data_IF_334396340647
#
_entry.id   IF_334396340647
#
_cell.length_a   1.000
_cell.length_b   1.000
_cell.length_c   1.000
_cell.angle_alpha   90.00
_cell.angle_beta   90.00
_cell.angle_gamma   90.00
#
_symmetry.space_group_name_H-M   'P 1'
#
loop_
_entity.id
_entity.type
_entity.pdbx_description
1 polymer ?
#
# COMPACT_ATOMS: atom_id res chain seq x y z
N UNK A 1 16.01 10.22 1.81
CA UNK A 1 16.38 9.38 1.06
C UNK A 1 15.53 8.33 0.94
N UNK A 2 15.70 7.20 -0.14
CA UNK A 2 14.95 6.37 -0.11
C UNK A 2 14.99 5.19 0.81
N UNK A 3 14.04 4.10 1.47
CA UNK A 3 14.42 3.53 2.42
C UNK A 3 14.54 1.98 1.34
N UNK A 4 15.64 1.61 2.37
CA UNK A 4 16.51 0.28 1.86
C UNK A 4 16.23 -0.92 2.60
N UNK A 5 16.35 -1.87 2.09
CA UNK A 5 16.67 -3.06 3.11
C UNK A 5 16.97 -3.57 4.00
N UNK A 6 18.35 -2.82 3.67
CA UNK A 6 19.27 -2.72 5.06
C UNK A 6 18.96 -2.01 6.19
N UNK A 7 18.22 -0.57 5.97
CA UNK A 7 17.68 -0.37 6.78
C UNK A 7 16.30 -0.26 7.41
N UNK A 8 15.78 -0.81 6.56
CA UNK A 8 14.79 -1.44 6.90
C UNK A 8 14.86 -2.74 8.18
N UNK A 9 15.44 -3.20 7.93
CA UNK A 9 15.72 -4.52 8.94
C UNK A 9 16.93 -3.16 10.59
N UNK A 10 17.53 -2.69 10.35
CA UNK A 10 18.59 -1.90 11.04
C UNK A 10 17.37 -1.26 11.99
N UNK A 11 16.01 -0.50 11.50
CA UNK A 11 15.17 0.13 12.27
C UNK A 11 14.25 -1.11 13.30
N UNK A 12 14.24 -2.37 12.44
CA UNK A 12 13.30 -3.25 13.39
C UNK A 12 14.40 -3.42 14.58
N UNK A 13 15.66 -3.65 13.87
CA UNK A 13 16.29 -4.44 15.34
C UNK A 13 16.88 -3.03 16.17
N UNK A 14 16.44 -1.63 16.12
CA UNK A 14 16.76 -0.81 16.47
C UNK A 14 15.11 0.22 17.12
N UNK A 15 14.17 -0.44 17.23
CA UNK A 15 13.20 -0.52 18.00
C UNK A 15 12.89 -1.29 18.84
N UNK A 16 12.36 -0.63 19.87
CA UNK A 16 11.83 -2.05 21.28
C UNK A 16 10.47 -2.20 20.59
N UNK A 17 9.60 -1.81 20.14
CA UNK A 17 8.45 -2.43 20.08
C UNK A 17 7.96 -1.54 18.73
N UNK A 18 6.73 -2.39 18.40
CA UNK A 18 5.45 -1.70 17.01
C UNK A 18 5.32 -0.06 16.80
N UNK A 19 5.26 0.15 17.59
CA UNK A 19 4.86 2.20 17.46
C UNK A 19 6.10 2.68 17.10
N UNK A 20 7.25 2.71 18.07
CA UNK A 20 8.15 2.87 17.99
C UNK A 20 8.77 2.78 16.81
N UNK A 21 8.83 1.62 16.24
CA UNK A 21 9.13 1.61 14.53
C UNK A 21 8.25 2.08 13.62
N UNK A 22 6.89 2.40 13.68
CA UNK A 22 6.32 2.70 12.70
C UNK A 22 6.50 4.31 12.52
N UNK A 23 6.99 4.65 14.11
CA UNK A 23 7.39 5.93 13.86
C UNK A 23 8.38 6.80 13.25
N UNK A 24 9.27 5.32 13.75
CA UNK A 24 11.20 5.61 12.64
C UNK A 24 10.85 5.09 11.01
N UNK A 25 9.57 4.42 10.56
CA UNK A 25 9.18 4.39 9.43
C UNK A 25 8.79 5.82 8.71
N UNK A 26 7.93 5.84 9.74
CA UNK A 26 7.07 7.50 9.07
C UNK A 26 8.11 8.35 8.62
N UNK A 27 9.09 8.61 9.02
CA UNK A 27 9.85 9.72 8.47
C UNK A 27 10.72 9.58 7.26
N UNK A 28 9.85 8.23 6.44
CA UNK A 28 10.40 8.22 4.93
C UNK A 28 9.34 8.70 4.15
N UNK A 29 8.21 9.04 5.08
CA UNK A 29 6.75 9.14 4.19
C UNK A 29 7.04 10.82 3.60
N UNK A 30 6.64 10.90 2.45
CA UNK A 30 6.46 12.71 2.14
C UNK A 30 5.37 13.19 2.78
N UNK A 31 5.44 14.28 2.86
CA UNK A 31 3.92 14.97 3.48
C UNK A 31 2.89 15.06 2.23
N UNK A 32 3.41 14.89 0.91
CA UNK A 32 1.97 14.13 0.22
C UNK A 32 2.37 13.46 -0.95
N UNK A 33 1.37 13.14 -1.38
CA UNK A 33 1.38 11.80 -1.99
C UNK A 33 -0.04 12.18 -3.12
N UNK A 34 0.55 10.91 -4.29
CA UNK A 34 -0.63 10.99 -5.77
C UNK A 34 -0.83 9.72 -5.64
N UNK A 35 -2.13 9.47 -6.41
CA UNK A 35 -2.42 8.31 -6.82
C UNK A 35 -3.57 8.65 -7.88
N UNK A 36 -2.98 7.82 -9.37
CA UNK A 36 -3.97 8.34 -10.56
C UNK A 36 -5.20 7.42 -10.40
N UNK A 37 -5.57 7.78 -11.13
CA UNK A 37 -6.99 6.99 -11.95
C UNK A 37 -7.29 7.26 -12.98
N UNK A 38 -7.81 5.88 -14.00
CA UNK A 38 -8.44 5.79 -14.87
C UNK A 38 -9.68 6.27 -14.64
N UNK A 39 -10.42 6.99 -15.92
CA UNK A 39 -11.80 6.87 -15.80
C UNK A 39 -12.85 5.76 -16.47
N UNK A 40 -13.54 5.70 -16.42
CA UNK A 40 -14.00 4.22 -17.27
C UNK A 40 -15.05 4.99 -18.11
N UNK A 41 -15.49 4.02 -19.38
CA UNK A 41 -15.88 4.77 -20.62
C UNK A 41 -17.68 4.59 -20.21
N UNK A 42 -17.83 3.76 -19.40
CA UNK A 42 -19.23 3.46 -18.87
C UNK A 42 -19.70 4.39 -17.82
N UNK A 43 -20.52 5.15 -18.66
CA UNK A 43 -21.02 6.83 -18.02
C UNK A 43 -20.88 6.82 -16.12
N UNK A 44 -21.98 5.40 -15.97
CA UNK A 44 -22.82 5.41 -14.57
C UNK A 44 -21.51 5.36 -13.35
N UNK A 45 -20.46 4.33 -13.58
CA UNK A 45 -19.71 3.46 -13.30
C UNK A 45 -18.62 4.73 -13.08
N UNK A 46 -18.31 6.03 -14.20
CA UNK A 46 -17.72 6.94 -14.12
C UNK A 46 -17.99 8.23 -12.80
N UNK A 47 -19.42 8.44 -12.95
CA UNK A 47 -20.40 9.18 -11.50
C UNK A 47 -20.19 8.46 -10.62
N UNK A 48 -20.43 7.42 -10.59
CA UNK A 48 -19.94 6.57 -9.25
C UNK A 48 -18.55 6.78 -8.69
N UNK A 49 -17.26 6.74 -8.97
CA UNK A 49 -16.16 6.85 -8.52
C UNK A 49 -16.13 8.47 -8.42
N UNK A 50 -16.46 9.29 -8.95
CA UNK A 50 -16.61 11.09 -8.62
C UNK A 50 -17.29 10.73 -7.74
N UNK A 51 -18.38 10.74 -7.29
CA UNK A 51 -19.33 10.80 -5.64
C UNK A 51 -18.87 9.74 -5.05
N UNK A 52 -18.00 9.13 -4.79
CA UNK A 52 -17.22 8.07 -3.90
C UNK A 52 -15.91 8.80 -3.48
N UNK A 53 -15.01 10.18 -4.52
CA UNK A 53 -13.82 10.83 -4.18
C UNK A 53 -14.85 11.82 -3.52
N UNK A 54 -16.01 12.63 -3.49
CA UNK A 54 -16.66 13.69 -3.05
C UNK A 54 -16.94 12.86 -2.00
N UNK A 55 -17.49 12.19 -1.63
CA UNK A 55 -17.81 11.23 -0.33
C UNK A 55 -16.38 11.20 0.57
N UNK A 56 -14.96 11.64 0.07
CA UNK A 56 -13.99 11.48 0.69
C UNK A 56 -13.35 9.94 1.03
N UNK A 57 -14.19 9.00 -0.03
CA UNK A 57 -13.85 6.94 0.00
C UNK A 57 -13.11 7.34 -0.81
N UNK A 58 -11.82 5.72 -0.66
CA UNK A 58 -11.05 5.77 -1.44
C UNK A 58 -11.13 4.04 -1.61
N UNK A 59 -10.47 3.72 -2.61
CA UNK A 59 -10.55 2.19 -2.63
C UNK A 59 -9.25 1.47 -2.04
N UNK A 60 -9.55 0.20 -1.47
CA UNK A 60 -8.72 -0.76 -1.10
C UNK A 60 -9.05 -1.53 -1.90
N UNK A 61 -7.50 -1.83 -2.52
CA UNK A 61 -8.35 -3.46 -3.47
C UNK A 61 -7.53 -4.68 -2.81
N UNK A 62 -7.73 -5.68 -3.19
CA UNK A 62 -7.38 -6.81 -2.72
C UNK A 62 -6.15 -7.40 -3.80
N UNK A 63 -4.88 -7.81 -3.09
CA UNK A 63 -3.93 -8.77 -4.62
C UNK A 63 -4.16 -9.26 -5.87
N UNK A 64 -5.52 -9.58 -6.22
CA UNK A 64 -5.65 -9.98 -7.29
C UNK A 64 -6.35 -9.23 -8.28
N UNK A 65 -6.48 -7.83 -7.78
CA UNK A 65 -6.60 -6.79 -8.17
C UNK A 65 -5.33 -5.59 -8.61
N UNK A 66 -4.27 -5.70 -8.15
CA UNK A 66 -2.96 -5.24 -8.75
C UNK A 66 -2.62 -5.60 -10.11
N UNK A 67 -1.68 -4.83 -10.15
CA UNK A 67 -1.35 -5.41 -11.62
C UNK A 67 -0.23 -5.86 -12.05
N UNK A 68 1.14 -6.14 -11.10
CA UNK A 68 1.95 -6.90 -10.59
C UNK A 68 1.72 -8.75 -10.27
N UNK A 69 1.50 -9.05 -11.31
CA UNK A 69 0.97 -10.71 -11.15
C UNK A 69 2.38 -11.56 -9.88
N UNK A 70 2.82 -11.06 -9.63
CA UNK A 70 4.30 -11.34 -8.40
C UNK A 70 4.30 -10.63 -7.28
N UNK A 71 2.83 -9.73 -6.94
CA UNK A 71 2.86 -8.98 -5.80
C UNK A 71 2.72 -9.65 -4.44
N UNK A 72 3.69 -9.06 -3.49
CA UNK A 72 3.74 -9.66 -2.12
C UNK A 72 4.96 -11.20 -2.28
N UNK A 73 5.14 -11.69 -3.70
CA UNK A 73 5.54 -12.83 -3.56
C UNK A 73 7.27 -12.74 -4.23
N UNK A 74 7.73 -11.25 -3.76
CA UNK A 74 8.84 -11.00 -3.97
C UNK A 74 9.88 -11.48 -2.66
N UNK A 75 9.69 -13.07 -2.48
CA UNK A 75 10.45 -13.76 -1.43
C UNK A 75 11.00 -15.14 -1.44
N UNK A 76 11.61 -15.69 -1.43
CA UNK A 76 12.34 -17.10 -1.03
C UNK A 76 12.05 -17.48 0.35
N UNK A 77 10.98 -18.65 -0.15
CA UNK A 77 10.56 -19.87 1.26
C UNK A 77 11.36 -20.88 0.92
N UNK A 78 12.56 -21.22 0.17
CA UNK A 78 13.20 -22.47 0.20
C UNK A 78 13.45 -23.77 1.46
N UNK A 79 13.52 -23.05 2.44
CA UNK A 79 13.80 -23.91 3.55
C UNK A 79 12.15 -23.74 4.77
N UNK A 80 11.09 -23.14 4.05
CA UNK A 80 9.93 -23.38 5.19
C UNK A 80 9.36 -24.64 4.98
N UNK A 81 8.69 -25.16 5.88
CA UNK A 81 7.81 -26.45 5.76
C UNK A 81 6.31 -25.97 5.01
N UNK A 82 5.68 -27.29 3.91
CA UNK A 82 4.74 -26.79 3.61
C UNK A 82 3.70 -25.89 3.94
N UNK A 83 3.21 -26.22 5.49
CA UNK A 83 2.58 -25.50 5.54
C UNK A 83 2.60 -24.39 6.68
N UNK A 84 3.99 -23.99 6.68
CA UNK A 84 4.40 -22.65 6.81
C UNK A 84 4.32 -21.47 5.63
N UNK A 85 4.58 -22.23 4.32
CA UNK A 85 3.95 -21.59 3.31
C UNK A 85 2.93 -21.20 2.79
N UNK A 86 1.99 -22.56 2.84
CA UNK A 86 0.31 -22.30 2.76
C UNK A 86 -0.18 -21.35 3.30
N UNK A 87 -0.13 -21.61 4.88
CA UNK A 87 -0.59 -20.61 5.74
C UNK A 87 -0.03 -19.24 4.93
N UNK A 88 1.05 -18.83 4.76
CA UNK A 88 1.95 -17.48 4.30
C UNK A 88 0.60 -16.74 3.27
N UNK A 89 0.66 -17.90 2.07
CA UNK A 89 -0.66 -17.75 0.87
C UNK A 89 -1.78 -17.34 1.43
N UNK A 90 -2.80 -18.24 2.36
CA UNK A 90 -3.77 -17.86 2.92
C UNK A 90 -3.97 -16.47 3.28
N UNK A 91 -3.01 -16.02 4.34
CA UNK A 91 -3.07 -15.04 5.01
C UNK A 91 -2.49 -14.04 3.69
N UNK A 92 -2.27 -13.57 3.02
CA UNK A 92 -2.05 -12.82 2.08
C UNK A 92 -3.39 -12.48 1.13
N UNK A 93 -4.38 -13.11 1.28
CA UNK A 93 -6.17 -13.02 0.73
C UNK A 93 -6.76 -12.41 1.73
N UNK A 94 -6.66 -12.13 2.52
CA UNK A 94 -6.95 -11.02 3.66
C UNK A 94 -6.67 -9.83 3.44
N UNK A 95 -5.50 -9.39 2.86
CA UNK A 95 -4.82 -8.11 2.62
C UNK A 95 -5.80 -7.37 1.76
N UNK A 96 -5.73 -6.15 1.80
CA UNK A 96 -6.02 -4.96 1.24
C UNK A 96 -5.14 -3.77 1.11
N UNK A 97 -5.07 -3.10 0.03
CA UNK A 97 -3.68 -2.38 -0.27
C UNK A 97 -4.35 -1.23 -1.02
N UNK A 98 -3.61 0.33 -0.57
CA UNK A 98 -4.00 1.62 -1.23
C UNK A 98 -2.22 1.93 -1.71
N UNK A 99 -2.50 1.76 -2.70
CA UNK A 99 -0.84 2.63 -3.28
C UNK A 99 -1.15 4.02 -3.88
N UNK A 100 -0.27 4.33 -3.82
CA UNK A 100 0.13 5.68 -3.85
C UNK A 100 1.26 6.32 -4.79
N UNK A 101 1.89 7.09 -5.42
CA UNK A 101 3.08 7.62 -5.94
C UNK A 101 3.86 8.74 -4.57
N UNK A 102 5.11 8.61 -4.92
CA UNK A 102 5.94 10.18 -4.64
C UNK A 102 6.00 11.11 -5.55
N UNK A 103 5.38 10.58 -7.30
CA UNK A 103 5.66 11.68 -7.94
C UNK A 103 4.69 12.26 -8.84
N UNK A 104 4.33 13.46 -9.13
CA UNK A 104 3.09 13.71 -9.80
C UNK A 104 3.13 13.42 -11.32
N UNK A 105 4.66 14.18 -12.10
CA UNK A 105 5.07 14.70 -13.40
C UNK A 105 5.55 12.99 -14.06
N UNK A 106 5.52 12.09 -13.19
CA UNK A 106 6.33 10.37 -13.76
C UNK A 106 5.18 10.17 -15.24
N UNK A 107 5.77 9.92 -16.70
CA UNK A 107 5.23 9.77 -17.74
C UNK A 107 4.38 8.26 -17.81
N UNK A 108 5.26 7.47 -16.98
CA UNK A 108 4.93 5.82 -17.23
C UNK A 108 3.83 5.91 -15.93
N UNK A 109 3.79 6.54 -15.05
CA UNK A 109 2.28 6.25 -14.31
C UNK A 109 0.91 6.79 -14.64
N UNK A 110 1.35 8.10 -15.64
CA UNK A 110 -0.04 8.89 -15.83
C UNK A 110 -0.31 8.35 -17.23
N UNK A 111 0.58 6.83 -17.69
CA UNK A 111 0.12 6.31 -18.97
C UNK A 111 -0.04 5.10 -18.52
N UNK A 112 -0.20 4.43 -17.36
CA UNK A 112 -0.34 3.10 -17.20
C UNK A 112 -1.52 3.07 -16.33
N UNK A 113 -1.59 3.87 -15.11
CA UNK A 113 -2.70 4.70 -14.38
C UNK A 113 -3.96 5.39 -14.32
N UNK A 114 -2.99 6.47 -15.23
CA UNK A 114 -4.33 7.23 -15.71
C UNK A 114 -5.30 6.90 -16.71
N UNK A 115 -4.73 5.66 -18.06
CA UNK A 115 -5.47 5.35 -19.01
C UNK A 115 -4.85 6.07 -19.94
N UNK A 116 -3.55 6.51 -20.49
CA UNK A 116 -2.45 7.09 -21.32
C UNK A 116 -3.05 8.57 -21.51
N UNK A 117 -3.42 9.37 -20.09
CA UNK A 117 -3.30 10.35 -19.67
C UNK A 117 -4.62 10.78 -20.16
N UNK A 118 -5.87 10.22 -19.99
CA UNK A 118 -6.98 10.18 -20.28
C UNK A 118 -8.12 10.73 -18.97
N UNK A 119 -7.05 10.08 -17.46
CA UNK A 119 -7.86 9.63 -16.53
C UNK A 119 -6.95 10.93 -15.28
N UNK A 120 -7.36 10.96 -14.07
CA UNK A 120 -6.65 12.12 -13.52
C UNK A 120 -6.01 11.66 -12.17
N UNK A 121 -5.38 12.50 -11.60
CA UNK A 121 -4.19 12.16 -10.18
C UNK A 121 -5.19 13.28 -9.67
N UNK A 122 -5.15 12.64 -8.04
CA UNK A 122 -5.11 13.28 -7.28
C UNK A 122 -3.67 13.36 -6.07
N UNK A 123 -3.55 14.78 -5.75
CA UNK A 123 -2.38 14.75 -4.46
C UNK A 123 -3.50 14.77 -3.39
N UNK A 124 -2.83 14.24 -2.27
CA UNK A 124 -2.53 13.81 -0.67
C UNK A 124 -1.62 14.64 -0.08
N UNK A 125 -2.64 15.40 0.87
CA UNK A 125 -1.66 15.69 2.41
C UNK A 125 -2.38 14.25 3.00
N UNK A 126 -0.19 13.92 3.66
CA UNK A 126 -0.67 12.85 4.33
C UNK A 126 -0.35 13.21 6.39
N UNK A 127 -1.47 12.98 6.61
CA UNK A 127 -1.67 13.40 8.07
C UNK A 127 -0.95 12.50 8.89
N UNK A 128 -1.23 11.14 8.79
CA UNK A 128 -0.92 10.31 9.60
C UNK A 128 0.79 9.11 8.99
N UNK A 129 1.81 9.92 8.70
CA UNK A 129 2.38 9.15 8.26
C UNK A 129 3.09 7.67 8.83
N UNK A 130 2.96 7.17 9.75
CA UNK A 130 2.74 5.80 10.64
C UNK A 130 1.66 4.78 10.23
N UNK A 131 0.83 5.36 8.66
CA UNK A 131 -0.30 4.29 8.91
C UNK A 131 0.41 3.70 7.51
N UNK A 132 1.50 4.87 6.40
CA UNK A 132 2.01 3.83 5.41
C UNK A 132 3.49 3.40 5.52
N UNK A 133 3.44 2.78 4.14
CA UNK A 133 5.18 1.84 4.18
C UNK A 133 5.82 2.56 3.13
N UNK A 134 6.61 2.75 2.67
CA UNK A 134 7.55 3.12 1.16
C UNK A 134 7.55 1.66 0.58
N UNK A 135 7.68 1.52 -0.38
CA UNK A 135 7.92 0.44 -1.32
C UNK A 135 9.32 0.56 -1.09
N UNK A 136 10.09 -0.80 -0.95
CA UNK A 136 11.74 -0.63 -1.11
C UNK A 136 11.98 -2.09 -2.45
N UNK A 137 12.54 -1.58 -3.18
CA UNK A 137 12.80 -1.62 -4.71
C UNK A 137 14.44 -2.45 -4.67
N UNK A 138 14.10 -4.06 -5.26
CA UNK A 138 15.40 -4.70 -5.24
C UNK A 138 15.04 -6.00 -6.23
N UNK A 139 16.97 -6.28 -6.64
CA UNK A 139 16.57 -7.69 -7.72
C UNK A 139 16.83 -8.35 -6.88
N UNK A 140 17.28 -8.82 -5.72
CA UNK A 140 17.26 -10.00 -4.91
C UNK A 140 15.92 -10.41 -4.31
N UNK A 141 15.51 -11.48 -4.49
CA UNK A 141 14.66 -11.92 -3.47
C UNK A 141 14.95 -12.64 -2.47
N UNK A 142 14.60 -11.75 -1.16
CA UNK A 142 15.26 -11.92 0.39
C UNK A 142 15.07 -13.65 0.43
N UNK A 143 15.75 -14.50 0.99
CA UNK A 143 15.39 -15.75 1.48
C UNK A 143 14.51 -15.25 3.08
N UNK A 144 13.40 -15.45 3.70
CA UNK A 144 12.51 -15.27 4.86
C UNK A 144 12.00 -16.73 5.37
N UNK A 145 12.92 -17.58 4.74
CA UNK A 145 12.37 -19.17 5.74
C UNK A 145 12.22 -19.67 7.03
N UNK A 146 13.15 -18.99 7.31
CA UNK A 146 13.92 -18.86 8.98
C UNK A 146 12.71 -18.17 10.01
N UNK A 147 12.28 -16.96 9.29
CA UNK A 147 11.51 -16.19 10.06
C UNK A 147 10.37 -16.79 9.89
N UNK A 148 9.31 -17.32 8.69
CA UNK A 148 7.98 -17.74 8.48
C UNK A 148 7.60 -19.19 9.36
N UNK A 149 9.12 -19.63 9.27
CA UNK A 149 8.57 -20.93 10.15
C UNK A 149 8.65 -20.64 11.56
N UNK A 150 9.79 -19.99 12.16
CA UNK A 150 9.36 -19.25 13.20
C UNK A 150 8.04 -18.89 13.60
N UNK A 151 7.32 -17.88 12.83
CA UNK A 151 6.05 -17.54 13.12
C UNK A 151 5.10 -18.50 13.05
N UNK A 152 5.20 -19.41 12.14
CA UNK A 152 3.72 -20.58 12.19
C UNK A 152 4.06 -21.42 13.61
N UNK A 153 5.75 -21.32 13.72
CA UNK A 153 5.64 -22.02 15.01
C UNK A 153 5.05 -21.16 16.46
N UNK A 154 5.07 -19.96 16.28
CA UNK A 154 4.72 -19.40 17.36
C UNK A 154 2.99 -19.15 17.56
N UNK A 155 2.16 -19.63 16.05
CA UNK A 155 0.57 -19.35 15.96
C UNK A 155 0.15 -20.17 17.46
N UNK A 156 0.90 -21.24 17.74
CA UNK A 156 -0.25 -21.56 18.35
C UNK A 156 -0.08 -21.45 19.97
N UNK A 157 1.16 -20.21 19.84
CA UNK A 157 1.54 -20.32 21.24
C UNK A 157 0.75 -18.60 21.72
N UNK A 158 0.63 -18.32 20.24
CA UNK A 158 0.15 -16.91 20.14
C UNK A 158 -1.78 -17.16 20.24
N UNK A 159 -2.30 -17.83 19.93
CA UNK A 159 -3.78 -18.04 20.19
C UNK A 159 -3.90 -18.37 21.71
N UNK A 160 -2.61 -19.20 22.81
CA UNK A 160 -3.06 -19.41 23.86
C UNK A 160 -2.68 -18.50 24.74
N UNK A 161 -1.94 -18.18 24.22
CA UNK A 161 -1.07 -16.27 25.12
C UNK A 161 -0.41 -15.48 24.23
N UNK A 162 -1.32 -14.46 23.86
CA UNK A 162 -1.00 -13.75 23.33
C UNK A 162 0.18 -12.39 23.94
N UNK A 163 -0.28 -12.43 24.35
CA UNK A 163 0.89 -11.12 25.66
C UNK A 163 2.36 -11.98 25.61
N UNK A 164 2.37 -12.99 26.05
CA UNK A 164 3.31 -13.49 26.48
C UNK A 164 4.43 -13.38 24.94
N UNK A 165 4.06 -14.10 24.33
CA UNK A 165 4.68 -13.97 22.97
C UNK A 165 4.78 -12.52 22.66
N UNK A 166 4.10 -11.87 22.35
CA UNK A 166 4.16 -10.45 22.14
C UNK A 166 4.85 -9.38 22.77
N UNK A 167 4.98 -9.93 23.73
CA UNK A 167 6.18 -9.24 24.70
C UNK A 167 7.33 -9.59 24.61
N UNK A 168 7.64 -10.83 24.12
CA UNK A 168 9.07 -11.58 23.68
C UNK A 168 9.84 -10.48 22.55
N UNK A 169 10.92 -9.73 22.91
CA UNK A 169 11.32 -8.71 21.69
C UNK A 169 11.84 -9.47 20.51
N UNK A 170 12.21 -10.47 20.26
CA UNK A 170 12.54 -11.70 18.99
C UNK A 170 11.43 -11.81 18.43
N UNK A 171 10.59 -12.48 19.30
CA UNK A 171 8.98 -12.68 18.54
C UNK A 171 8.82 -11.49 17.69
N UNK A 172 8.75 -10.58 18.51
CA UNK A 172 8.32 -9.15 17.80
C UNK A 172 8.83 -8.94 16.20
N UNK A 173 10.43 -9.01 16.25
CA UNK A 173 11.11 -8.74 14.82
C UNK A 173 11.09 -9.87 14.17
N UNK A 174 10.45 -10.92 14.64
CA UNK A 174 10.19 -11.94 13.40
C UNK A 174 8.49 -11.58 12.80
N UNK A 175 7.68 -10.91 13.40
CA UNK A 175 6.38 -10.56 12.78
C UNK A 175 6.90 -9.19 12.60
N UNK A 176 7.41 -8.23 12.42
CA UNK A 176 7.85 -7.05 11.57
C UNK A 176 8.90 -7.57 10.03
N UNK A 177 9.86 -8.90 10.37
CA UNK A 177 10.68 -9.30 9.02
C UNK A 177 9.75 -9.85 7.88
N UNK A 178 8.48 -10.69 8.78
CA UNK A 178 7.65 -11.23 7.77
C UNK A 178 6.96 -10.26 7.22
N UNK A 179 6.22 -9.42 7.42
CA UNK A 179 5.75 -8.21 6.53
C UNK A 179 6.78 -7.68 5.41
N UNK A 180 7.75 -7.98 5.21
CA UNK A 180 8.40 -7.11 4.58
C UNK A 180 8.37 -7.21 2.66
N UNK A 181 7.67 -8.75 2.67
CA UNK A 181 7.57 -9.15 1.42
C UNK A 181 6.18 -7.92 0.94
N UNK A 182 5.54 -7.44 2.09
CA UNK A 182 4.37 -6.62 1.45
C UNK A 182 4.16 -5.25 0.75
N UNK A 183 5.85 -4.83 1.14
CA UNK A 183 6.67 -3.51 0.74
C UNK A 183 7.71 -4.07 0.02
N UNK A 184 8.33 -4.70 -0.67
CA UNK A 184 9.05 -5.29 -1.24
C UNK A 184 8.48 -5.52 -3.12
N UNK A 185 9.80 -4.88 -4.06
CA UNK A 185 9.20 -4.80 -4.83
C UNK A 185 10.62 -5.21 -5.86
N UNK A 186 10.49 -6.23 -7.47
CA UNK A 186 11.24 -5.92 -8.61
C UNK A 186 11.60 -4.22 -8.78
N UNK A 187 12.82 -4.25 -9.05
CA UNK A 187 12.86 -2.99 -9.47
C UNK A 187 12.80 -2.18 -10.44
N UNK A 188 12.34 -3.03 -11.26
CA UNK A 188 11.71 -2.62 -13.03
C UNK A 188 10.44 -1.76 -12.71
N UNK A 189 9.99 -2.09 -11.67
CA UNK A 189 8.74 -0.90 -10.90
C UNK A 189 9.25 -0.02 -10.18
N UNK A 190 10.44 0.28 -9.86
CA UNK A 190 11.11 2.09 -8.96
C UNK A 190 10.86 3.11 -9.75
N UNK A 191 9.84 2.95 -10.99
CA UNK A 191 9.57 4.18 -11.39
C UNK A 191 8.11 4.48 -10.79
N UNK A 192 7.60 3.72 -10.00
CA UNK A 192 6.53 4.02 -9.49
C UNK A 192 6.37 5.23 -8.18
N UNK A 193 7.64 4.93 -7.31
CA UNK A 193 7.73 5.36 -6.16
C UNK A 193 6.91 4.95 -5.27
N UNK A 194 6.39 4.15 -5.17
CA UNK A 194 5.54 3.69 -4.17
C UNK A 194 5.20 3.57 -2.58
N UNK A 195 4.22 4.18 -2.19
CA UNK A 195 3.84 4.31 -0.83
C UNK A 195 2.78 3.31 -0.84
N UNK A 196 2.19 2.63 0.45
CA UNK A 196 1.00 1.62 0.72
C UNK A 196 0.36 1.76 1.93
N UNK A 197 -1.04 2.31 1.62
CA UNK A 197 -1.41 1.46 3.28
C UNK A 197 -1.48 0.58 3.04
N UNK A 198 -1.77 -1.01 4.25
CA UNK A 198 -2.25 -2.24 4.39
C UNK A 198 -3.47 -2.42 5.49
N UNK A 199 -4.32 -2.69 4.80
CA UNK A 199 -5.24 -3.56 5.95
C UNK A 199 -5.75 -4.72 5.94
N UNK A 200 -7.17 -5.59 6.50
CA UNK A 200 -7.01 -6.78 6.42
C UNK A 200 -8.60 -6.57 6.45
N UNK A 201 -9.30 -7.14 5.41
CA UNK A 201 -11.04 -7.62 5.05
C UNK A 201 -10.97 -8.86 4.67
N UNK A 202 -12.14 -9.46 5.16
CA UNK A 202 -12.82 -10.76 5.33
C UNK A 202 -13.66 -10.40 3.86
N UNK A 203 -13.76 -9.19 3.19
CA UNK A 203 -14.62 -8.85 2.08
C UNK A 203 -13.86 -9.47 1.18
N UNK A 204 -14.48 -10.00 -0.28
CA UNK A 204 -13.63 -10.92 -1.34
C UNK A 204 -13.33 -10.15 -2.40
N UNK A 205 -13.14 -9.09 -2.87
CA UNK A 205 -13.33 -8.41 -4.00
C UNK A 205 -12.72 -6.65 -3.15
N UNK A 206 -11.86 -6.52 -1.87
CA UNK A 206 -11.66 -5.27 -2.00
C UNK A 206 -13.44 -4.04 -1.42
N UNK A 207 -12.84 -2.77 -0.52
CA UNK A 207 -13.32 -2.19 -0.32
C UNK A 207 -13.67 -0.88 -0.42
N UNK A 208 -14.25 0.48 -0.03
CA UNK A 208 -13.84 1.63 0.19
C UNK A 208 -13.69 2.01 1.53
N UNK A 209 -12.77 2.61 1.73
CA UNK A 209 -12.58 3.12 3.47
C UNK A 209 -12.34 5.29 3.18
N UNK A 210 -12.87 5.46 4.48
CA UNK A 210 -12.82 7.19 4.33
C UNK A 210 -11.40 6.98 4.23
N UNK A 211 -11.18 8.51 3.14
CA UNK A 211 -9.75 8.76 3.65
C UNK A 211 -9.08 9.89 4.70
N UNK A 212 -9.84 9.96 5.15
CA UNK A 212 -9.45 11.19 6.90
C UNK A 212 -9.46 9.59 7.93
N UNK A 213 -9.79 8.80 8.32
CA UNK A 213 -9.44 7.85 8.77
C UNK A 213 -7.73 6.88 8.80
N UNK A 214 -8.06 6.89 7.25
CA UNK A 214 -6.47 6.61 6.72
C UNK A 214 -5.82 7.89 6.83
N UNK A 215 -5.61 8.82 7.36
CA UNK A 215 -4.46 9.98 7.33
C UNK A 215 -4.58 10.60 6.10
N UNK A 216 -5.41 10.86 5.56
CA UNK A 216 -5.58 11.00 3.82
C UNK A 216 -6.42 12.60 3.60
N UNK A 217 -5.89 13.83 3.34
CA UNK A 217 -6.83 14.99 3.02
C UNK A 217 -6.38 15.35 1.18
N UNK A 218 -7.29 14.97 0.51
CA UNK A 218 -7.12 15.92 -0.78
C UNK A 218 -6.50 17.08 -1.16
N UNK A 219 -5.68 17.69 -1.59
CA UNK A 219 -5.37 18.73 -1.74
C UNK A 219 -5.68 19.29 -3.02
N UNK A 220 -5.35 18.48 -4.05
CA UNK A 220 -5.93 18.50 -5.54
C UNK A 220 -6.04 17.59 -6.03
N UNK A 221 -6.96 18.46 -7.66
CA UNK A 221 -7.02 17.25 -8.37
C UNK A 221 -6.29 17.47 -9.76
N UNK A 222 -5.85 16.83 -10.41
CA UNK A 222 -5.05 17.48 -11.71
C UNK A 222 -5.50 16.16 -13.01
N UNK A 223 -6.45 16.99 -13.76
CA UNK A 223 -6.59 16.10 -14.82
C UNK A 223 -5.40 15.69 -15.80
N UNK A 224 -5.77 14.49 -16.79
CA UNK A 224 -4.59 13.92 -17.52
C UNK A 224 -4.63 15.22 -18.91
N UNK A 225 -3.60 15.33 -19.68
CA UNK A 225 -3.68 16.12 -21.02
C UNK A 225 -4.99 15.32 -22.18
N UNK A 226 -5.35 14.66 -21.83
CA UNK A 226 -5.95 14.08 -22.99
C UNK A 226 -7.08 13.84 -22.18
N UNK A 227 -7.62 14.26 -21.04
CA UNK A 227 -9.08 14.09 -20.15
C UNK A 227 -10.47 14.66 -21.10
N UNK A 228 -11.21 13.98 -21.58
CA UNK A 228 -12.41 14.79 -22.20
C UNK A 228 -13.06 16.01 -21.40
N UNK A 229 -13.64 16.89 -22.34
CA UNK A 229 -14.16 18.28 -21.53
C UNK A 229 -15.32 17.47 -20.82
N UNK A 230 -16.32 16.77 -21.29
CA UNK A 230 -17.07 16.09 -20.10
C UNK A 230 -16.51 16.12 -18.68
N UNK A 231 -15.59 15.04 -18.73
CA UNK A 231 -14.94 14.66 -16.99
C UNK A 231 -14.03 15.63 -16.87
N UNK A 232 -14.04 16.57 -17.35
CA UNK A 232 -12.61 17.61 -17.12
C UNK A 232 -14.00 18.67 -16.46
N UNK A 233 -15.16 18.61 -16.65
CA UNK A 233 -16.35 19.14 -16.10
C UNK A 233 -16.62 18.81 -14.53
N UNK A 234 -16.54 17.56 -14.99
CA UNK A 234 -17.16 16.61 -13.90
C UNK A 234 -15.82 16.78 -12.07
N UNK A 235 -14.85 16.50 -13.04
CA UNK A 235 -13.70 16.87 -12.06
C UNK A 235 -13.68 17.94 -11.25
N UNK A 236 -14.14 19.67 -12.29
CA UNK A 236 -14.30 20.61 -11.48
C UNK A 236 -15.26 20.87 -10.33
N UNK A 237 -16.28 19.70 -10.58
CA UNK A 237 -17.52 19.81 -9.53
C UNK A 237 -17.06 19.20 -8.36
N UNK A 238 -16.06 17.98 -8.66
CA UNK A 238 -15.71 17.55 -7.67
C UNK A 238 -14.50 18.09 -6.90
N UNK A 239 -14.03 18.58 -7.36
CA UNK A 239 -12.67 19.61 -6.79
C UNK A 239 -13.54 21.08 -6.10
N UNK A 240 -14.66 21.82 -6.68
CA UNK A 240 -15.38 22.37 -6.06
C UNK A 240 -16.02 22.07 -4.87
N UNK A 241 -17.10 20.56 -4.70
CA UNK A 241 -17.29 20.54 -3.70
C UNK A 241 -16.59 20.05 -2.43
N UNK A 242 -15.05 19.18 -2.77
CA UNK A 242 -14.31 19.33 -1.71
C UNK A 242 -13.23 20.50 -1.54
N UNK A 243 -13.75 21.93 -2.56
CA UNK A 243 -13.07 23.04 -1.43
C UNK A 243 -11.33 23.01 -2.21
N UNK A 244 -11.14 22.28 -3.17
CA UNK A 244 -9.87 22.22 -3.62
C UNK A 244 -9.41 22.76 -5.24
N UNK A 245 -8.21 22.90 -5.59
CA UNK A 245 -7.90 23.54 -6.97
C UNK A 245 -7.98 22.07 -7.57
#
# INVERSE_FOLDING_TARGET
MPLTKDKYFELIDSNSDYPHFRCALGAYIPGSLYKYFSIPDDSDEARKRFEQLKSGEIWFSKRSGLNDPFEFEHIALKGAQNDARQYYLNKQQELEVCCFSALLYNKLMWSHYAAGYKGYCVEFRVESPERFYPVIYENEVPDLSQEYQRFYDMRNEMCANPSLVLNNYENRKVLLRINYPLFSKDTCWSYEEEYRILDSSTVSNGELQQMTTNGLRVTKIIAGAFCTDLNFQRLKEVAGALNVP
#
